data_IF_391586893374
#
_entry.id   IF_391586893374
#
_cell.length_a   1.000
_cell.length_b   1.000
_cell.length_c   1.000
_cell.angle_alpha   90.00
_cell.angle_beta   90.00
_cell.angle_gamma   90.00
#
_symmetry.space_group_name_H-M   'P 1'
#
loop_
_entity.id
_entity.type
_entity.pdbx_description
1 polymer ?
#
# COMPACT_ATOMS: atom_id res chain seq x y z
N UNK A 1 14.34 -4.75 39.01
CA UNK A 1 12.82 -4.50 39.56
C UNK A 1 12.15 -3.20 38.61
N UNK A 2 13.38 -1.65 38.78
CA UNK A 2 12.60 -1.33 37.49
C UNK A 2 12.73 -1.28 36.45
N UNK A 3 13.65 -1.68 35.82
CA UNK A 3 13.52 -2.11 33.98
C UNK A 3 12.42 -3.38 33.88
N UNK A 4 11.97 -4.31 35.30
CA UNK A 4 10.46 -5.27 34.88
C UNK A 4 9.45 -4.11 34.80
N UNK A 5 9.64 -3.34 35.72
CA UNK A 5 8.03 -2.05 35.78
C UNK A 5 8.18 -1.40 34.63
N UNK A 6 9.33 -0.90 33.71
CA UNK A 6 8.93 -0.23 32.41
C UNK A 6 8.71 -0.98 31.28
N UNK A 7 8.98 -2.20 31.20
CA UNK A 7 8.50 -2.84 30.26
C UNK A 7 6.97 -3.16 30.35
N UNK A 8 6.11 -3.73 31.77
CA UNK A 8 5.16 -2.98 31.64
C UNK A 8 4.46 -2.24 31.44
N UNK A 9 5.02 -0.60 32.67
CA UNK A 9 4.29 0.24 31.31
C UNK A 9 4.29 0.47 30.04
N UNK A 10 5.18 -0.31 29.02
CA UNK A 10 5.15 0.49 27.56
C UNK A 10 4.08 -0.94 27.27
N UNK A 11 4.16 -1.83 27.43
CA UNK A 11 3.15 -2.52 27.11
C UNK A 11 1.87 -2.35 27.71
N UNK A 12 1.30 -1.16 28.81
CA UNK A 12 0.27 -0.65 28.79
C UNK A 12 0.31 0.73 28.41
N UNK A 13 1.01 0.93 28.13
CA UNK A 13 1.06 2.28 26.72
C UNK A 13 0.16 1.80 25.61
N UNK A 14 0.62 0.73 24.84
CA UNK A 14 -0.21 -0.02 24.01
C UNK A 14 -1.78 -0.53 23.96
N UNK A 15 -2.15 -0.78 25.08
CA UNK A 15 -3.50 -1.10 25.16
C UNK A 15 -4.99 -0.33 24.63
N UNK A 16 -4.61 1.30 24.75
CA UNK A 16 -6.01 2.10 24.27
C UNK A 16 -5.79 1.39 22.22
N UNK A 17 -4.56 1.22 22.11
CA UNK A 17 -4.30 1.57 20.36
C UNK A 17 -4.73 -0.06 19.86
N UNK A 18 -4.63 -1.22 20.75
CA UNK A 18 -4.90 -2.48 21.29
C UNK A 18 -6.36 -2.36 21.00
N UNK A 19 -7.03 -1.88 21.90
CA UNK A 19 -8.60 -1.96 21.81
C UNK A 19 -9.12 -1.33 20.41
N UNK A 20 -8.72 -0.26 20.60
CA UNK A 20 -9.24 0.41 18.98
C UNK A 20 -9.44 -0.30 17.57
N UNK A 21 -8.41 -0.65 17.92
CA UNK A 21 -7.57 -1.77 16.25
C UNK A 21 -8.23 -3.38 16.48
N UNK A 22 -8.99 -3.45 17.70
CA UNK A 22 -8.77 -5.17 17.87
C UNK A 22 -10.61 -5.49 16.74
N UNK A 23 -10.45 -6.33 15.96
CA UNK A 23 -11.49 -6.83 14.66
C UNK A 23 -11.20 -5.79 13.54
N UNK A 24 -10.22 -5.01 14.00
CA UNK A 24 -10.19 -3.76 12.67
C UNK A 24 -9.48 -3.97 11.59
N UNK A 25 -9.46 -4.51 10.40
CA UNK A 25 -9.02 -4.61 9.47
C UNK A 25 -7.62 -3.10 8.58
N UNK A 26 -6.60 -3.41 8.57
CA UNK A 26 -6.01 -2.46 8.33
C UNK A 26 -5.06 -3.16 6.55
N UNK A 27 -5.08 -2.22 5.84
CA UNK A 27 -4.70 -2.39 4.70
C UNK A 27 -3.35 -1.90 4.36
N UNK A 28 -2.19 -2.66 4.46
CA UNK A 28 -0.62 -2.20 3.88
C UNK A 28 -0.28 -2.38 2.91
N UNK A 29 0.00 -1.14 1.67
CA UNK A 29 0.78 -1.12 0.71
C UNK A 29 2.60 -1.39 0.91
N UNK A 30 2.79 -2.79 0.71
CA UNK A 30 4.35 -2.78 1.10
C UNK A 30 5.06 -2.83 -0.12
N UNK A 31 5.92 -2.13 -0.03
CA UNK A 31 6.94 -1.83 -1.70
C UNK A 31 8.06 -0.83 -1.04
N UNK A 32 8.95 -0.73 -2.15
CA UNK A 32 9.98 0.42 -2.42
C UNK A 32 10.91 -0.57 -1.22
N UNK A 33 12.08 0.60 -1.13
CA UNK A 33 13.43 0.26 0.01
C UNK A 33 13.11 -0.87 0.70
N UNK A 34 11.94 -0.71 1.78
CA UNK A 34 11.53 -1.41 2.57
C UNK A 34 11.71 -3.28 2.30
N UNK A 35 11.43 -3.29 0.78
CA UNK A 35 12.12 -4.46 0.48
C UNK A 35 13.21 -4.66 0.09
N UNK A 36 14.23 -3.85 0.41
CA UNK A 36 15.65 -3.88 -0.45
C UNK A 36 16.49 -4.74 0.67
N UNK A 37 16.58 -4.69 2.01
CA UNK A 37 16.91 -4.66 2.98
C UNK A 37 16.74 -6.09 3.79
N UNK A 38 17.45 -6.88 3.93
CA UNK A 38 16.67 -8.14 4.91
C UNK A 38 16.11 -8.32 6.11
N UNK A 39 17.11 -7.06 6.97
CA UNK A 39 16.74 -6.60 8.12
C UNK A 39 15.45 -5.79 8.08
N UNK A 40 14.99 -5.01 7.30
CA UNK A 40 14.07 -4.28 7.05
C UNK A 40 12.62 -5.69 6.70
N UNK A 41 13.02 -6.57 5.95
CA UNK A 41 11.72 -7.58 5.72
C UNK A 41 11.58 -8.03 6.66
N UNK A 42 12.44 -8.69 7.78
CA UNK A 42 12.20 -9.30 9.17
C UNK A 42 11.51 -8.12 9.87
N UNK A 43 11.77 -7.10 10.21
CA UNK A 43 11.40 -6.07 10.77
C UNK A 43 9.64 -6.06 10.27
N UNK A 44 9.65 -5.86 9.04
CA UNK A 44 8.10 -6.28 8.68
C UNK A 44 7.29 -7.21 8.66
N UNK A 45 7.47 -8.13 8.51
CA UNK A 45 7.38 -9.75 8.82
C UNK A 45 6.71 -10.03 10.33
N UNK A 46 7.45 -8.85 11.28
CA UNK A 46 7.11 -9.32 12.93
C UNK A 46 6.15 -8.39 13.43
N UNK A 47 5.97 -7.35 12.33
CA UNK A 47 4.92 -5.89 12.47
C UNK A 47 3.87 -6.49 12.45
N UNK A 48 3.39 -7.14 10.99
CA UNK A 48 2.86 -7.86 10.60
C UNK A 48 2.00 -8.83 11.18
N UNK A 49 3.28 -9.96 11.90
CA UNK A 49 2.18 -10.94 12.59
C UNK A 49 2.00 -10.41 14.05
N UNK A 50 2.69 -9.79 14.41
CA UNK A 50 2.76 -8.94 15.76
C UNK A 50 0.96 -8.35 15.83
N UNK A 51 0.90 -7.69 14.65
CA UNK A 51 -0.51 -7.17 14.34
C UNK A 51 -1.70 -7.77 14.32
N UNK A 52 -1.24 -9.02 13.62
CA UNK A 52 -2.62 -10.30 13.71
C UNK A 52 -3.01 -11.25 15.06
N UNK A 53 -1.42 -11.27 15.55
CA UNK A 53 -1.81 -11.56 17.06
C UNK A 53 -2.59 -10.88 17.90
N UNK A 54 -2.37 -9.86 18.22
CA UNK A 54 -3.16 -8.69 18.75
C UNK A 54 -4.95 -8.08 18.41
N UNK A 55 -4.87 -9.00 17.05
CA UNK A 55 -6.82 -9.13 17.37
C UNK A 55 -6.86 -7.93 15.88
N UNK A 56 -6.01 -7.47 15.07
CA UNK A 56 -5.79 -6.73 14.32
C UNK A 56 -5.97 -7.63 12.85
N UNK A 57 -6.31 -7.09 11.78
CA UNK A 57 -6.70 -8.04 10.55
C UNK A 57 -5.74 -7.28 9.35
N UNK A 58 -4.12 -7.78 9.16
CA UNK A 58 -3.98 -6.77 8.30
C UNK A 58 -3.86 -7.81 7.02
N UNK A 59 -4.20 -7.10 5.72
CA UNK A 59 -4.04 -6.97 4.53
C UNK A 59 -2.86 -6.45 3.66
N UNK A 60 -2.02 -7.45 2.93
CA UNK A 60 -0.69 -6.66 2.28
C UNK A 60 -1.02 -6.79 0.97
N UNK A 61 -0.66 -5.50 0.78
CA UNK A 61 -0.92 -5.21 -1.14
C UNK A 61 0.89 -5.01 -1.48
N UNK A 62 1.75 -6.01 -2.07
CA UNK A 62 3.00 -5.60 -2.30
C UNK A 62 3.01 -5.15 -3.57
N UNK A 63 4.47 -4.28 -3.79
CA UNK A 63 5.11 -4.11 -4.87
C UNK A 63 6.32 -4.75 -5.37
N UNK A 64 7.20 -4.98 -6.16
CA UNK A 64 8.23 -5.53 -6.92
C UNK A 64 8.52 -4.75 -7.88
N UNK A 65 8.53 -3.34 -8.34
CA UNK A 65 9.50 -2.86 -9.55
C UNK A 65 11.08 -3.21 -9.61
N UNK A 66 11.69 -3.28 -8.72
CA UNK A 66 13.00 -3.66 -8.66
C UNK A 66 13.67 -4.89 -9.11
N UNK A 67 12.59 -5.77 -8.88
CA UNK A 67 12.85 -7.54 -9.02
C UNK A 67 12.04 -7.77 -10.39
N UNK A 68 11.02 -7.07 -10.98
CA UNK A 68 10.53 -7.28 -12.19
C UNK A 68 11.94 -6.58 -13.28
N UNK A 69 12.21 -5.46 -12.72
CA UNK A 69 13.67 -4.75 -13.54
C UNK A 69 14.77 -5.94 -13.44
N UNK A 70 14.90 -6.44 -12.54
CA UNK A 70 16.36 -7.02 -12.72
C UNK A 70 16.47 -8.52 -13.36
N UNK A 71 14.55 -8.93 -13.12
CA UNK A 71 14.47 -10.21 -14.09
C UNK A 71 14.28 -9.54 -15.57
N UNK A 72 13.71 -8.88 -15.99
CA UNK A 72 13.16 -7.97 -17.48
C UNK A 72 15.12 -8.24 -17.72
N UNK A 73 16.02 -7.25 -16.65
CA UNK A 73 17.23 -7.38 -17.64
C UNK A 73 17.96 -8.34 -17.87
N UNK A 74 17.78 -9.73 -16.85
CA UNK A 74 18.64 -10.68 -17.02
C UNK A 74 18.11 -11.48 -18.28
N UNK A 75 17.13 -11.14 -18.79
CA UNK A 75 16.05 -11.73 -20.00
C UNK A 75 16.62 -11.38 -21.17
N UNK A 76 17.49 -9.93 -21.06
CA UNK A 76 17.39 -8.87 -22.32
C UNK A 76 16.10 -8.23 -22.55
N UNK A 77 15.35 -8.35 -21.85
CA UNK A 77 13.83 -7.63 -22.18
C UNK A 77 13.89 -5.83 -21.71
N UNK A 78 14.00 -5.11 -22.70
CA UNK A 78 14.32 -3.62 -22.30
C UNK A 78 12.66 -3.10 -21.43
N UNK A 79 13.11 -2.44 -20.30
CA UNK A 79 12.17 -1.55 -19.18
C UNK A 79 11.86 -0.23 -19.62
N UNK A 80 10.72 -0.38 -20.01
CA UNK A 80 10.46 1.70 -20.61
C UNK A 80 9.33 2.04 -19.40
N UNK A 81 9.45 3.21 -18.90
CA UNK A 81 8.91 3.61 -18.18
C UNK A 81 8.09 5.18 -18.76
N UNK A 82 6.79 5.43 -18.51
CA UNK A 82 6.07 6.79 -18.85
C UNK A 82 5.06 7.21 -17.49
N UNK A 83 5.66 8.61 -17.36
CA UNK A 83 5.42 8.97 -15.67
C UNK A 83 5.43 8.08 -14.92
N UNK A 84 6.30 7.27 -14.22
CA UNK A 84 6.48 6.18 -13.35
C UNK A 84 5.67 5.11 -13.72
N UNK A 85 4.82 4.80 -15.07
CA UNK A 85 4.54 4.20 -14.80
C UNK A 85 5.02 2.64 -15.69
N UNK A 86 4.91 1.37 -16.11
CA UNK A 86 6.17 0.52 -16.65
C UNK A 86 5.02 0.43 -18.00
N UNK A 87 5.58 0.60 -19.17
CA UNK A 87 5.18 0.22 -20.08
C UNK A 87 4.94 -1.37 -20.14
N UNK A 88 3.70 -2.02 -20.44
CA UNK A 88 3.64 -3.74 -20.17
C UNK A 88 2.94 -4.40 -21.37
N UNK A 89 4.28 -4.64 -22.25
CA UNK A 89 4.10 -5.35 -23.24
C UNK A 89 3.62 -6.65 -23.15
N UNK A 90 3.25 -7.98 -24.14
CA UNK A 90 3.18 -8.95 -24.21
C UNK A 90 3.99 -9.66 -23.17
N UNK A 91 5.29 -9.73 -23.79
CA UNK A 91 6.39 -10.71 -23.06
C UNK A 91 6.63 -9.54 -22.23
N UNK A 92 6.61 -8.63 -21.83
CA UNK A 92 6.99 -8.15 -19.85
C UNK A 92 6.00 -8.46 -19.21
N UNK A 93 4.30 -8.35 -19.45
CA UNK A 93 3.54 -8.99 -18.58
C UNK A 93 3.85 -10.32 -18.21
N UNK A 94 4.33 -11.69 -18.87
CA UNK A 94 3.93 -12.45 -18.31
C UNK A 94 5.48 -12.47 -17.40
N UNK A 95 6.51 -12.03 -17.70
CA UNK A 95 7.36 -11.74 -16.27
C UNK A 95 7.00 -11.10 -15.09
N UNK A 96 6.33 -10.21 -15.16
CA UNK A 96 5.56 -9.63 -14.07
C UNK A 96 4.94 -10.16 -13.46
N UNK A 97 3.99 -11.15 -13.84
CA UNK A 97 3.07 -12.09 -13.52
C UNK A 97 4.13 -13.44 -12.54
N UNK A 98 4.83 -13.84 -13.36
CA UNK A 98 5.99 -14.83 -12.73
C UNK A 98 6.69 -14.20 -11.23
N UNK A 99 7.02 -12.82 -11.86
CA UNK A 99 8.16 -11.89 -10.45
C UNK A 99 7.00 -11.78 -9.42
N UNK A 100 5.75 -11.10 -9.71
CA UNK A 100 4.83 -10.61 -8.07
C UNK A 100 4.40 -12.05 -8.05
N UNK A 101 4.06 -12.43 -8.68
CA UNK A 101 2.79 -13.69 -8.35
C UNK A 101 3.44 -14.81 -8.06
N UNK A 102 4.79 -14.62 -8.34
CA UNK A 102 5.38 -16.12 -8.19
C UNK A 102 6.32 -15.67 -6.80
N UNK A 103 7.22 -15.21 -7.89
CA UNK A 103 8.73 -14.67 -6.03
C UNK A 103 8.70 -14.11 -5.70
N UNK A 104 8.06 -12.53 -5.61
CA UNK A 104 8.00 -12.06 -4.56
C UNK A 104 7.06 -12.06 -3.57
N UNK A 105 5.80 -12.55 -3.83
CA UNK A 105 4.89 -12.95 -3.41
C UNK A 105 5.74 -14.19 -2.17
N UNK A 106 5.88 -15.17 -2.79
CA UNK A 106 6.18 -16.03 -2.09
C UNK A 106 7.67 -16.02 -0.78
N UNK A 107 8.10 -15.40 -1.73
CA UNK A 107 9.26 -14.51 -0.37
C UNK A 107 8.57 -13.90 0.80
N UNK A 108 7.51 -12.86 1.06
CA UNK A 108 6.75 -12.64 1.70
C UNK A 108 6.32 -13.39 2.79
N UNK A 109 5.26 -14.02 1.96
CA UNK A 109 4.62 -15.18 2.42
C UNK A 109 5.56 -16.28 3.46
N UNK A 110 6.56 -16.80 2.70
CA UNK A 110 7.29 -17.17 3.51
C UNK A 110 7.85 -16.69 4.55
N UNK A 111 8.68 -15.26 4.90
CA UNK A 111 9.14 -14.74 5.81
C UNK A 111 7.91 -14.37 6.93
N UNK A 112 6.82 -14.15 6.63
CA UNK A 112 5.80 -13.94 8.03
C UNK A 112 5.99 -15.13 8.11
N UNK A 113 5.61 -16.33 7.41
CA UNK A 113 4.96 -17.56 7.96
C UNK A 113 6.23 -17.99 8.83
N UNK A 114 7.53 -18.29 8.64
CA UNK A 114 8.47 -18.17 9.25
C UNK A 114 8.59 -17.45 10.91
N UNK A 115 7.88 -16.24 11.28
CA UNK A 115 7.75 -15.59 12.15
C UNK A 115 6.71 -16.05 12.86
N UNK A 116 6.07 -17.13 12.61
CA UNK A 116 4.48 -17.76 13.15
C UNK A 116 3.20 -17.06 12.57
N UNK A 117 3.31 -16.56 11.56
CA UNK A 117 2.06 -15.68 11.33
C UNK A 117 1.71 -16.65 10.00
N UNK A 118 0.41 -16.77 9.97
CA UNK A 118 -0.70 -17.70 8.63
C UNK A 118 -0.86 -17.14 7.42
N UNK A 119 0.24 -16.76 6.39
CA UNK A 119 0.08 -15.75 5.36
C UNK A 119 -0.13 -16.98 4.29
N UNK A 120 -1.07 -16.16 3.57
CA UNK A 120 -1.38 -16.82 1.82
C UNK A 120 -1.27 -15.80 1.14
N UNK A 121 -0.63 -16.05 -0.09
CA UNK A 121 -0.22 -15.38 -1.35
C UNK A 121 -1.25 -15.85 -2.11
N UNK A 122 -1.73 -14.70 -2.97
CA UNK A 122 -2.38 -15.04 -4.01
C UNK A 122 -2.44 -13.14 -5.18
N UNK A 123 -3.10 -13.71 -5.88
CA UNK A 123 -3.41 -12.46 -7.10
C UNK A 123 -4.70 -11.92 -6.95
N UNK A 124 -4.57 -10.97 -8.07
CA UNK A 124 -6.09 -10.33 -7.92
C UNK A 124 -7.07 -11.12 -9.08
N UNK A 125 -6.42 -12.05 -10.04
CA UNK A 125 -6.76 -12.77 -10.69
C UNK A 125 -7.93 -14.23 -9.76
N UNK A 126 -7.36 -14.37 -8.64
CA UNK A 126 -7.42 -15.80 -7.95
C UNK A 126 -8.82 -15.59 -7.17
N UNK A 127 -9.98 -16.28 -7.12
CA UNK A 127 -11.65 -16.00 -7.22
C UNK A 127 -12.01 -14.84 -7.69
N UNK A 128 -11.77 -14.35 -8.81
CA UNK A 128 -11.94 -12.95 -9.82
C UNK A 128 -12.18 -12.09 -8.43
N UNK A 129 -10.61 -11.63 -7.79
CA UNK A 129 -10.81 -10.82 -6.70
C UNK A 129 -10.79 -9.37 -7.16
N UNK A 130 -9.79 -9.00 -8.29
CA UNK A 130 -9.32 -7.73 -8.99
C UNK A 130 -10.10 -7.75 -10.49
N UNK A 131 -11.16 -7.27 -11.24
CA UNK A 131 -11.59 -7.26 -12.69
C UNK A 131 -10.93 -5.77 -12.98
N UNK A 132 -10.24 -5.35 -13.89
CA UNK A 132 -9.50 -4.62 -14.40
C UNK A 132 -9.94 -4.23 -16.37
N UNK A 133 -10.11 -2.84 -16.62
CA UNK A 133 -9.86 -2.40 -18.38
C UNK A 133 -8.41 -2.21 -18.28
N UNK A 134 -8.06 -2.14 -19.38
CA UNK A 134 -6.51 -1.88 -20.43
C UNK A 134 -6.67 -0.25 -19.87
N UNK A 135 -5.61 0.75 -18.84
CA UNK A 135 -5.83 1.92 -18.61
C UNK A 135 -5.30 2.39 -20.08
N UNK A 136 -6.01 3.31 -20.75
CA UNK A 136 -5.72 4.66 -21.81
C UNK A 136 -5.28 5.46 -21.23
N UNK A 137 -4.33 6.45 -21.06
CA UNK A 137 -4.22 7.49 -20.55
C UNK A 137 -4.17 8.65 -21.63
N UNK A 138 -5.00 9.80 -21.71
CA UNK A 138 -5.22 10.87 -22.38
C UNK A 138 -4.35 12.34 -21.69
N UNK A 139 -3.31 12.10 -22.76
CA UNK A 139 -2.89 13.49 -22.59
C UNK A 139 -3.21 14.86 -23.43
N UNK A 140 -3.88 15.61 -22.57
CA UNK A 140 -4.13 17.13 -23.06
C UNK A 140 -2.96 18.01 -23.57
N UNK A 141 -2.23 18.33 -24.10
CA UNK A 141 -1.55 19.89 -24.66
C UNK A 141 -2.12 20.69 -25.69
N UNK A 142 -2.20 22.34 -24.93
CA UNK A 142 -2.71 23.15 -25.79
C UNK A 142 -2.11 23.43 -27.23
N UNK A 143 -0.63 22.80 -27.52
CA UNK A 143 -0.19 22.72 -28.61
C UNK A 143 -1.17 21.51 -29.71
N UNK A 144 -1.52 20.72 -29.26
CA UNK A 144 -2.67 19.43 -30.07
C UNK A 144 -3.98 19.99 -30.19
N UNK A 145 -4.03 20.07 -31.35
CA UNK A 145 -5.84 19.74 -31.91
C UNK A 145 -6.80 18.45 -31.63
N UNK A 146 -6.08 17.57 -30.81
CA UNK A 146 -6.52 16.28 -30.68
C UNK A 146 -5.79 15.54 -29.18
N UNK A 147 -6.18 15.07 -28.15
CA UNK A 147 -5.86 14.79 -27.24
C UNK A 147 -4.92 13.20 -27.54
N UNK A 148 -3.70 13.04 -27.17
CA UNK A 148 -3.17 11.96 -27.06
C UNK A 148 -3.13 11.19 -26.31
N UNK A 149 -3.58 9.58 -26.95
CA UNK A 149 -3.42 8.41 -26.55
C UNK A 149 -2.33 7.58 -26.08
N UNK A 150 -1.32 7.69 -24.99
CA UNK A 150 -0.62 7.06 -24.70
C UNK A 150 -0.83 5.67 -24.17
N UNK A 151 -0.52 4.92 -24.72
CA UNK A 151 -1.01 3.61 -24.59
C UNK A 151 0.17 2.62 -23.69
N UNK A 152 -0.22 2.21 -22.82
CA UNK A 152 1.01 1.58 -22.08
C UNK A 152 0.93 0.06 -21.72
N UNK A 153 -0.09 -0.66 -22.81
CA UNK A 153 0.17 -2.05 -22.83
C UNK A 153 -0.87 -2.56 -22.17
N UNK A 154 -0.21 -3.80 -21.06
CA UNK A 154 -1.40 -4.55 -20.45
C UNK A 154 -0.77 -3.68 -19.10
N UNK A 155 -1.73 -2.69 -18.69
CA UNK A 155 -1.29 -2.00 -17.66
C UNK A 155 -3.03 -1.77 -17.92
N UNK A 156 -3.40 -1.80 -16.64
CA UNK A 156 -5.19 -2.00 -15.89
C UNK A 156 -5.36 -0.93 -15.05
N UNK A 157 -7.15 -0.32 -14.81
CA UNK A 157 -7.47 0.42 -14.31
C UNK A 157 -8.56 -0.98 -13.70
N UNK A 158 -8.26 -0.59 -12.36
CA UNK A 158 -9.37 -1.48 -11.35
C UNK A 158 -10.88 -1.17 -11.68
N UNK A 159 -11.93 -1.55 -12.22
CA UNK A 159 -13.13 -1.51 -12.67
C UNK A 159 -13.83 -2.20 -11.42
N UNK A 160 -13.76 -3.43 -10.61
CA UNK A 160 -14.32 -4.22 -9.58
C UNK A 160 -13.76 -5.02 -8.53
N UNK A 161 -13.60 -4.60 -7.60
CA UNK A 161 -12.95 -5.39 -6.29
C UNK A 161 -14.51 -6.09 -5.52
N UNK A 162 -13.76 -7.95 -5.78
CA UNK A 162 -14.65 -8.97 -5.35
C UNK A 162 -14.35 -9.00 -3.44
N UNK A 163 -14.17 -8.50 -2.38
CA UNK A 163 -13.62 -9.08 -1.42
C UNK A 163 -13.81 -10.48 -0.84
N UNK A 164 -14.85 -11.44 -1.23
CA UNK A 164 -15.05 -12.49 -0.49
C UNK A 164 -13.87 -13.61 -0.49
N UNK A 165 -12.92 -13.54 -1.08
CA UNK A 165 -12.00 -14.43 -0.83
C UNK A 165 -10.84 -13.70 0.09
N UNK A 166 -11.10 -12.86 0.26
CA UNK A 166 -10.00 -11.90 1.87
C UNK A 166 -11.00 -12.16 3.05
N UNK A 167 -12.37 -12.04 2.70
CA UNK A 167 -13.16 -12.16 4.05
C UNK A 167 -13.15 -13.44 4.43
N UNK A 168 -13.23 -14.67 3.59
CA UNK A 168 -12.88 -15.69 4.03
C UNK A 168 -11.62 -15.80 4.14
N UNK A 169 -10.69 -15.85 4.15
CA UNK A 169 -9.25 -15.96 4.41
C UNK A 169 -9.07 -15.41 5.94
N UNK A 170 -10.10 -13.80 5.72
CA UNK A 170 -9.58 -13.28 7.61
C UNK A 170 -10.71 -14.26 8.26
N UNK A 171 -11.66 -14.23 8.28
CA UNK A 171 -12.46 -15.36 9.18
C UNK A 171 -11.94 -17.11 9.23
N UNK A 172 -10.93 -17.24 8.54
CA UNK A 172 -9.50 -18.35 8.66
C UNK A 172 -8.39 -17.98 9.39
N UNK A 173 -8.46 -16.79 10.30
CA UNK A 173 -7.12 -16.18 10.47
C UNK A 173 -6.09 -16.33 9.63
N UNK A 174 -5.97 -16.41 8.28
CA UNK A 174 -5.11 -15.98 7.26
C UNK A 174 -4.83 -14.67 7.28
N UNK A 175 -3.69 -13.98 6.65
CA UNK A 175 -2.89 -12.86 6.69
C UNK A 175 -2.79 -13.10 4.88
N UNK A 176 -3.54 -12.51 3.89
CA UNK A 176 -3.64 -11.94 2.73
C UNK A 176 -2.34 -11.26 2.15
N UNK A 177 -1.63 -11.82 1.41
CA UNK A 177 -0.72 -11.10 0.53
C UNK A 177 -0.57 -10.94 -1.00
N UNK A 178 -1.51 -9.88 -1.00
CA UNK A 178 -1.71 -9.72 -2.53
C UNK A 178 -0.57 -9.41 -3.72
N UNK A 179 -0.08 -9.79 -4.85
CA UNK A 179 0.12 -9.26 -5.66
C UNK A 179 -0.70 -8.47 -6.80
N UNK A 180 0.08 -6.77 -7.24
CA UNK A 180 -0.80 -6.59 -7.77
C UNK A 180 -1.35 -6.64 -9.47
N UNK A 181 -1.44 -7.93 -9.94
CA UNK A 181 -2.35 -8.15 -10.78
C UNK A 181 -3.53 -8.62 -10.87
N UNK A 182 -4.07 -8.20 -11.91
CA UNK A 182 -5.71 -8.68 -12.32
C UNK A 182 -5.96 -9.01 -13.41
N UNK A 183 -7.49 -9.71 -13.69
CA UNK A 183 -8.20 -10.20 -14.82
C UNK A 183 -8.71 -8.98 -15.97
N UNK A 184 -8.31 -8.97 -16.96
CA UNK A 184 -8.71 -7.95 -18.03
C UNK A 184 -10.61 -8.43 -17.97
N UNK A 185 -11.01 -7.88 -18.69
CA UNK A 185 -11.73 -7.97 -19.52
C UNK A 185 -12.51 -9.36 -20.60
N UNK A 186 -11.21 -9.23 -21.39
CA UNK A 186 -10.95 -10.43 -22.18
C UNK A 186 -10.26 -11.54 -21.80
N UNK A 187 -10.00 -11.58 -20.13
CA UNK A 187 -9.21 -12.56 -19.46
C UNK A 187 -7.52 -12.40 -19.48
N UNK A 188 -7.52 -11.59 -20.21
CA UNK A 188 -5.83 -11.05 -20.37
C UNK A 188 -5.73 -10.68 -18.84
N UNK A 189 -4.24 -11.12 -18.44
CA UNK A 189 -3.64 -10.40 -17.16
C UNK A 189 -2.94 -8.80 -17.64
N UNK A 190 -3.72 -8.26 -16.74
CA UNK A 190 -3.06 -6.64 -16.65
C UNK A 190 -2.45 -6.42 -15.43
N UNK A 191 -1.03 -5.41 -15.16
CA UNK A 191 -0.51 -5.20 -14.15
C UNK A 191 -1.26 -3.77 -13.63
N UNK A 192 -1.41 -4.02 -12.47
CA UNK A 192 -1.64 -2.75 -11.94
C UNK A 192 -0.78 -2.11 -10.71
N UNK A 193 -0.75 -0.70 -10.76
CA UNK A 193 -0.27 -0.21 -9.69
C UNK A 193 -0.43 -0.63 -8.21
N UNK A 194 0.71 -0.69 -7.23
CA UNK A 194 0.18 -1.53 -6.03
C UNK A 194 -0.65 -0.51 -5.02
N UNK A 195 -0.14 1.19 -5.36
CA UNK A 195 -0.82 1.57 -4.08
C UNK A 195 -2.09 1.96 -4.83
N UNK A 196 -2.60 1.66 -6.12
CA UNK A 196 -4.20 1.51 -6.53
C UNK A 196 -4.60 0.28 -6.22
N UNK A 197 -4.33 -0.54 -6.17
CA UNK A 197 -4.79 -2.03 -5.60
C UNK A 197 -4.58 -1.72 -4.31
N UNK A 198 -3.85 -1.43 -3.58
CA UNK A 198 -3.94 -0.90 -1.32
C UNK A 198 -5.84 -0.01 -1.48
N UNK A 199 -5.64 0.96 -2.24
CA UNK A 199 -6.75 1.54 -2.11
C UNK A 199 -8.11 1.24 -2.63
N UNK A 200 -8.02 0.36 -3.81
CA UNK A 200 -9.37 -0.57 -4.05
C UNK A 200 -9.58 -1.44 -2.72
N UNK A 201 -8.51 -2.02 -2.63
CA UNK A 201 -8.77 -3.21 -1.39
C UNK A 201 -9.43 -2.48 -0.18
N UNK A 202 -8.52 -1.54 0.74
CA UNK A 202 -9.14 -0.65 1.52
C UNK A 202 -10.76 -0.19 1.50
N UNK A 203 -11.40 -0.05 0.22
CA UNK A 203 -12.60 0.52 0.26
C UNK A 203 -12.97 -0.58 0.17
N UNK A 204 -13.03 -1.38 -0.72
CA UNK A 204 -14.29 -2.65 -0.62
C UNK A 204 -13.90 -3.28 0.78
N UNK A 205 -13.01 -3.97 1.72
CA UNK A 205 -13.21 -4.03 3.16
C UNK A 205 -13.43 -2.92 4.03
N UNK A 206 -13.75 -2.04 3.85
CA UNK A 206 -14.25 -0.99 4.48
C UNK A 206 -13.29 -0.78 5.77
N UNK A 207 -11.81 -0.62 5.28
CA UNK A 207 -10.80 -0.76 5.86
C UNK A 207 -10.99 0.44 6.85
N UNK A 208 -10.35 0.57 8.30
CA UNK A 208 -10.12 0.89 9.02
C UNK A 208 -8.90 1.99 8.69
N UNK A 209 -8.04 1.64 8.47
CA UNK A 209 -6.63 2.42 7.88
C UNK A 209 -6.22 2.03 6.57
N UNK A 210 -5.53 2.85 5.58
CA UNK A 210 -4.66 2.46 4.64
C UNK A 210 -3.45 2.78 4.63
N UNK A 211 -2.16 2.44 4.62
CA UNK A 211 -1.14 2.86 4.94
C UNK A 211 -0.06 2.47 4.04
N UNK A 212 0.76 3.35 3.44
CA UNK A 212 1.77 3.53 2.31
C UNK A 212 2.95 3.30 2.48
N UNK A 213 3.52 2.34 2.57
CA UNK A 213 4.88 2.78 3.08
C UNK A 213 5.95 2.52 1.46
N UNK A 214 6.65 4.00 1.83
CA UNK A 214 7.20 4.30 1.05
C UNK A 214 9.05 4.80 1.17
N UNK A 215 9.81 5.51 0.71
CA UNK A 215 11.26 5.69 0.87
C UNK A 215 10.94 6.94 1.60
N UNK A 216 10.23 7.59 1.40
CA UNK A 216 10.02 9.25 2.41
C UNK A 216 9.57 9.41 3.27
N UNK A 217 10.08 9.97 3.82
CA UNK A 217 9.48 10.23 5.71
C UNK A 217 7.92 10.78 5.82
N UNK A 218 7.45 11.05 4.11
CA UNK A 218 6.15 11.57 4.52
C UNK A 218 5.67 12.80 3.65
N UNK A 219 4.74 13.50 3.44
CA UNK A 219 4.59 15.07 3.07
C UNK A 219 5.25 16.15 3.29
N UNK A 220 6.17 16.44 2.58
CA UNK A 220 6.72 18.01 3.41
C UNK A 220 6.12 19.24 3.03
N UNK A 221 6.10 20.28 3.39
CA UNK A 221 5.31 21.59 3.14
C UNK A 221 6.98 22.62 2.54
N UNK A 222 6.16 23.22 1.99
CA UNK A 222 7.26 24.27 1.34
C UNK A 222 8.78 24.75 1.94
N UNK A 223 8.97 24.31 3.42
CA UNK A 223 10.11 24.63 4.26
C UNK A 223 10.90 23.31 4.68
N UNK A 224 10.73 22.40 3.85
CA UNK A 224 10.73 21.06 3.82
C UNK A 224 10.73 20.23 5.23
N UNK A 225 9.77 21.23 5.85
CA UNK A 225 9.26 20.17 6.71
C UNK A 225 8.52 18.81 7.06
N UNK A 226 8.52 18.08 7.50
CA UNK A 226 7.54 16.62 7.72
C UNK A 226 6.30 17.51 8.42
N UNK A 227 4.64 16.86 7.74
CA UNK A 227 3.42 17.47 8.19
C UNK A 227 2.97 16.06 8.95
N UNK A 228 2.45 15.92 9.74
CA UNK A 228 2.43 14.63 10.50
C UNK A 228 1.09 14.53 10.44
N UNK A 229 0.34 15.34 10.17
CA UNK A 229 -1.35 15.21 9.87
C UNK A 229 -1.80 16.22 8.89
N UNK A 230 -2.78 15.68 7.72
CA UNK A 230 -3.37 16.96 6.80
C UNK A 230 -4.71 16.16 7.31
N UNK A 231 -5.71 17.43 7.11
CA UNK A 231 -7.11 17.08 6.20
C UNK A 231 -6.67 17.14 4.93
N UNK A 232 -7.83 16.30 4.34
CA UNK A 232 -8.29 16.26 2.90
C UNK A 232 -7.98 17.77 2.00
N UNK A 233 -8.51 18.88 2.62
CA UNK A 233 -8.52 20.04 1.91
C UNK A 233 -6.87 20.65 1.85
N UNK A 234 -6.20 20.39 3.14
CA UNK A 234 -4.48 20.97 3.01
C UNK A 234 -3.91 19.90 1.86
N UNK A 235 -3.75 18.96 2.30
CA UNK A 235 -3.20 17.74 1.16
C UNK A 235 -3.56 18.42 -0.29
N UNK A 236 -4.94 18.59 -0.78
CA UNK A 236 -5.11 18.94 -2.06
C UNK A 236 -4.76 20.52 -2.82
N UNK A 237 -4.60 21.34 -1.46
CA UNK A 237 -4.02 22.41 -1.59
C UNK A 237 -2.52 22.87 -1.70
N UNK A 238 -1.90 21.84 -1.06
CA UNK A 238 -0.17 21.75 -1.39
C UNK A 238 -0.23 20.77 -2.66
N UNK A 239 -1.33 20.06 -3.37
CA UNK A 239 -1.45 19.66 -4.52
C UNK A 239 -1.09 20.92 -5.59
N UNK A 240 -1.92 21.51 -5.27
CA UNK A 240 -2.70 23.21 -6.29
C UNK A 240 -1.10 23.86 -6.02
N UNK A 241 -0.70 23.79 -4.96
CA UNK A 241 0.39 24.61 -5.12
C UNK A 241 1.75 24.25 -5.18
N UNK A 242 1.46 22.84 -6.41
CA UNK A 242 2.47 22.27 -6.67
C UNK A 242 4.21 21.97 -5.63
N UNK A 243 3.24 22.05 -4.10
CA UNK A 243 4.13 21.21 -3.12
C UNK A 243 4.24 19.83 -3.62
N UNK A 244 3.36 19.56 -3.25
CA UNK A 244 3.26 18.15 -3.68
C UNK A 244 3.60 17.62 -5.06
N UNK A 245 4.25 17.11 -5.83
CA UNK A 245 4.79 16.19 -7.08
C UNK A 245 5.72 15.26 -7.17
N UNK A 246 5.70 15.10 -8.59
CA UNK A 246 6.68 13.29 -8.78
C UNK A 246 6.22 12.38 -8.35
N UNK A 247 6.80 11.82 -7.50
CA UNK A 247 6.10 10.31 -6.69
C UNK A 247 5.92 10.84 -5.85
N UNK A 248 5.41 11.81 -5.16
CA UNK A 248 4.40 11.81 -3.85
C UNK A 248 3.14 12.16 -4.32
N UNK A 249 2.67 12.79 -5.61
CA UNK A 249 1.54 12.84 -6.11
C UNK A 249 0.87 12.15 -6.22
N UNK A 250 1.16 10.80 -6.85
CA UNK A 250 -0.10 9.90 -7.14
C UNK A 250 -0.10 8.96 -5.98
N UNK A 251 0.56 9.43 -4.77
CA UNK A 251 0.61 8.61 -3.55
C UNK A 251 -0.78 9.50 -2.39
N UNK A 252 -1.02 10.40 -2.68
CA UNK A 252 -1.27 12.00 -1.59
C UNK A 252 -2.71 11.67 -2.73
N UNK A 253 -2.76 11.40 -4.08
CA UNK A 253 -4.00 11.00 -4.87
C UNK A 253 -4.74 10.10 -4.06
N UNK A 254 -3.94 8.95 -4.12
CA UNK A 254 -4.34 7.22 -4.06
C UNK A 254 -5.34 7.78 -1.97
N UNK A 255 -4.38 8.27 -1.37
CA UNK A 255 -4.99 8.64 0.08
C UNK A 255 -6.22 9.52 -0.08
N UNK A 256 -6.01 10.23 -1.24
CA UNK A 256 -7.77 10.90 -1.21
C UNK A 256 -8.54 10.28 -1.55
N UNK A 257 -7.95 9.84 -3.07
CA UNK A 257 -9.15 8.89 -3.27
C UNK A 257 -9.80 7.54 -2.37
N UNK A 258 -9.28 7.49 -1.68
CA UNK A 258 -9.86 6.24 -0.51
C UNK A 258 -10.59 7.03 0.45
N UNK A 259 -9.90 8.14 1.27
CA UNK A 259 -11.18 9.17 1.94
C UNK A 259 -12.11 9.09 1.11
N UNK A 260 -12.25 9.73 -0.03
CA UNK A 260 -13.42 9.89 -0.31
C UNK A 260 -14.65 8.22 -0.69
N UNK A 261 -13.78 7.14 -0.42
CA UNK A 261 -14.44 5.37 -0.82
C UNK A 261 -14.86 5.99 0.66
N UNK A 262 -15.05 6.27 1.51
CA UNK A 262 -15.28 6.18 3.14
C UNK A 262 -13.94 5.82 4.10
N UNK A 263 -13.15 5.29 3.71
CA UNK A 263 -11.91 5.26 4.42
C UNK A 263 -11.75 6.55 5.68
N UNK A 264 -11.42 5.86 6.79
CA UNK A 264 -11.32 6.64 8.01
C UNK A 264 -10.24 7.99 8.09
N UNK A 265 -8.63 6.96 7.71
CA UNK A 265 -7.37 7.55 7.95
C UNK A 265 -6.61 7.05 6.77
N UNK A 266 -5.72 7.55 6.32
CA UNK A 266 -4.42 7.02 4.99
C UNK A 266 -3.56 7.87 5.80
N UNK A 267 -2.20 6.74 5.71
CA UNK A 267 -0.99 7.10 6.09
C UNK A 267 0.22 7.16 5.30
N UNK A 268 0.79 8.02 5.04
CA UNK A 268 2.34 7.67 4.29
C UNK A 268 3.37 7.63 5.00
N UNK A 269 4.04 6.38 5.27
CA UNK A 269 5.23 6.13 6.23
C UNK A 269 6.27 5.62 5.75
N UNK A 270 7.65 6.10 5.95
CA UNK A 270 8.52 5.70 5.33
C UNK A 270 9.37 4.31 6.01
N UNK A 271 9.26 3.32 4.87
CA UNK A 271 9.56 1.66 5.16
C UNK A 271 10.55 1.29 5.50
N UNK A 272 11.72 2.48 5.64
CA UNK A 272 13.16 2.51 5.97
C UNK A 272 12.96 2.17 7.57
N UNK A 273 12.42 3.02 8.05
CA UNK A 273 11.88 2.86 9.86
C UNK A 273 12.11 1.43 10.31
N UNK A 274 13.26 0.93 11.03
CA UNK A 274 12.55 -0.61 11.71
C UNK A 274 11.13 -0.46 12.89
N UNK A 275 10.48 -1.32 12.48
CA UNK A 275 8.58 -1.44 13.27
C UNK A 275 8.27 -0.20 12.66
N UNK A 276 8.48 0.26 11.42
CA UNK A 276 7.60 1.41 11.15
C UNK A 276 5.95 0.98 11.54
N UNK A 277 5.51 0.15 11.05
CA UNK A 277 3.89 0.28 11.13
C UNK A 277 3.65 0.15 12.35
N UNK A 278 4.01 -0.82 13.75
CA UNK A 278 4.13 -0.72 14.94
C UNK A 278 4.28 1.17 15.48
N UNK A 279 5.04 1.36 15.12
CA UNK A 279 5.38 3.19 15.67
C UNK A 279 4.16 4.01 14.81
N UNK A 280 3.97 4.01 14.04
CA UNK A 280 2.44 4.48 13.29
C UNK A 280 1.15 3.89 13.83
N UNK A 281 1.56 2.92 14.07
CA UNK A 281 -0.13 2.50 14.63
C UNK A 281 -0.39 2.58 16.58
N UNK A 282 0.70 2.31 16.88
CA UNK A 282 0.65 2.41 18.74
C UNK A 282 1.77 3.36 19.45
N UNK A 283 1.24 4.59 18.73
CA UNK A 283 2.33 6.08 19.43
C UNK A 283 1.60 7.20 19.08
N UNK A 284 1.30 7.91 19.46
CA UNK A 284 0.13 9.08 19.30
C UNK A 284 0.89 10.19 18.07
N UNK A 285 1.80 10.22 18.09
CA UNK A 285 2.86 10.78 17.13
C UNK A 285 2.74 10.63 15.78
N UNK A 286 3.05 9.21 15.47
CA UNK A 286 3.27 8.38 14.44
C UNK A 286 4.35 8.74 13.98
N UNK A 287 5.03 8.10 13.30
CA UNK A 287 6.08 8.69 11.72
C UNK A 287 6.26 8.95 10.88
N UNK A 288 4.84 9.42 10.12
CA UNK A 288 4.59 9.93 8.66
C UNK A 288 4.08 10.91 8.81
N UNK A 289 3.16 10.81 7.59
CA UNK A 289 1.78 11.42 7.41
C UNK A 289 0.81 10.99 7.48
N UNK A 290 -0.76 11.37 8.44
CA UNK A 290 -1.59 10.73 8.19
C UNK A 290 -2.58 11.90 7.46
N UNK A 291 -3.46 11.57 6.75
CA UNK A 291 -3.99 12.23 5.69
C UNK A 291 -6.13 11.95 6.92
N UNK A 292 -7.13 12.74 6.61
CA UNK A 292 -7.83 12.67 7.36
C UNK A 292 -8.91 13.27 6.42
N UNK A 293 -10.50 12.99 6.99
CA UNK A 293 -11.10 13.92 5.81
C UNK A 293 -11.35 14.99 6.67
N UNK A 294 -11.67 15.61 7.36
CA UNK A 294 -12.14 16.72 8.44
C UNK A 294 -11.02 16.83 9.79
N UNK A 295 -10.71 18.30 10.33
CA UNK A 295 -9.80 18.45 11.26
C UNK A 295 -10.26 17.84 12.65
N UNK A 296 -12.22 17.38 12.56
CA UNK A 296 -12.04 16.55 13.76
C UNK A 296 -11.91 15.75 14.34
N UNK A 297 -11.40 15.02 12.74
CA UNK A 297 -10.49 13.83 13.30
C UNK A 297 -8.90 13.42 13.12
N UNK A 298 -8.84 15.07 13.12
CA UNK A 298 -7.57 15.24 13.81
C UNK A 298 -7.46 14.69 15.38
N UNK A 299 -8.59 15.62 16.36
CA UNK A 299 -8.34 15.95 17.37
C UNK A 299 -8.97 14.66 18.40
N UNK A 300 -9.00 13.51 17.49
CA UNK A 300 -9.67 11.84 18.22
C UNK A 300 -8.54 11.50 18.18
N UNK A 301 -7.32 11.67 17.90
CA UNK A 301 -5.99 11.13 18.56
C UNK A 301 -5.39 11.32 20.05
N UNK A 302 -6.18 12.26 20.39
CA UNK A 302 -5.05 12.50 21.54
C UNK A 302 -6.13 12.75 22.75
N UNK A 303 -7.60 11.67 22.62
CA UNK A 303 -8.49 11.94 23.80
C UNK A 303 -9.27 10.10 24.10
N UNK A 304 -7.83 9.16 23.47
CA UNK A 304 -7.95 8.14 23.81
C UNK A 304 -7.43 7.62 24.96
#
# INVERSE_FOLDING_TARGET
MKKLIQKAEILLEALPYIKSFYGKTIVIKYGGSAMVSDDLKENFALDIVMMKYIGINPVVVHGGGPQIDKTLKALGIQSRFIEGQRVTSKETIDVVEMVLGGKVNKEIVSLINQRGGNAVGITGKDGDMILAKRYKRVKHSPEMDRPEIIDLGLVGEITKVNPRILETLDQNEFIPVIAPIAKGEKGETLNINADFVAEKIASALKAEKLILMTDTEGVKNKAGKLQSSLTRKQASDLIRSKVIRDGMLPKVNCCLDALKSGEHKTHIIDGRVRHALLLEIFTAEGIGTQIVEKTKDLINNLSG
#
